data_IF_405112006121
#
_entry.id   IF_405112006121
#
_cell.length_a   1.000
_cell.length_b   1.000
_cell.length_c   1.000
_cell.angle_alpha   90.00
_cell.angle_beta   90.00
_cell.angle_gamma   90.00
#
_symmetry.space_group_name_H-M   'P 1'
#
loop_
_entity.id
_entity.type
_entity.pdbx_description
1 polymer ?
#
# COMPACT_ATOMS: atom_id res chain seq x y z
N UNK A 1 -24.17 8.14 36.67
CA UNK A 1 -23.44 9.69 36.82
C UNK A 1 -24.73 10.30 34.97
N UNK A 2 -25.53 11.14 35.19
CA UNK A 2 -26.29 11.54 33.86
C UNK A 2 -25.75 12.58 34.02
N UNK A 3 -26.12 13.45 32.55
CA UNK A 3 -25.89 14.48 32.30
C UNK A 3 -27.18 15.21 32.06
N UNK A 4 -27.33 16.19 33.02
CA UNK A 4 -28.53 17.13 33.10
C UNK A 4 -28.91 18.35 31.91
N UNK A 5 -27.67 18.52 31.52
CA UNK A 5 -27.53 19.93 30.83
C UNK A 5 -28.05 19.19 29.01
N UNK A 6 -29.06 20.28 28.97
CA UNK A 6 -29.32 19.94 27.49
C UNK A 6 -28.22 20.07 26.14
N UNK A 7 -27.84 19.38 25.43
CA UNK A 7 -27.11 19.24 24.44
C UNK A 7 -27.87 20.40 23.53
N UNK A 8 -27.18 21.90 23.04
CA UNK A 8 -27.30 22.20 22.17
C UNK A 8 -27.23 21.61 20.64
N UNK A 9 -28.19 20.67 20.24
CA UNK A 9 -28.03 20.77 19.17
C UNK A 9 -28.70 21.37 18.00
N UNK A 10 -28.37 21.90 16.38
CA UNK A 10 -29.26 22.03 15.97
C UNK A 10 -30.28 21.25 15.06
N UNK A 11 -31.20 22.25 14.55
CA UNK A 11 -32.24 21.08 14.44
C UNK A 11 -31.58 19.98 12.85
N UNK A 12 -32.27 18.97 12.85
CA UNK A 12 -32.03 18.13 11.87
C UNK A 12 -32.30 18.81 10.67
N UNK A 13 -31.44 18.58 9.37
CA UNK A 13 -31.63 19.01 8.40
C UNK A 13 -32.15 17.92 7.08
N UNK A 14 -32.91 18.01 6.09
CA UNK A 14 -33.16 17.08 4.83
C UNK A 14 -32.34 16.78 4.51
N UNK A 15 -32.26 15.08 3.78
CA UNK A 15 -31.09 14.73 3.12
C UNK A 15 -30.59 16.36 1.75
N UNK A 16 -31.83 16.94 0.82
CA UNK A 16 -31.48 17.94 0.25
C UNK A 16 -31.00 18.85 1.15
N UNK A 17 -31.30 19.46 1.94
CA UNK A 17 -30.45 20.74 2.99
C UNK A 17 -29.16 20.39 3.00
N UNK A 18 -28.78 19.00 3.49
CA UNK A 18 -27.50 18.95 3.71
C UNK A 18 -26.70 18.71 2.26
N UNK A 19 -27.31 17.82 1.20
CA UNK A 19 -26.23 18.02 -0.38
C UNK A 19 -26.16 19.41 -0.65
N UNK A 20 -27.14 20.13 -0.62
CA UNK A 20 -27.33 21.61 -0.66
C UNK A 20 -25.84 22.32 -0.18
N UNK A 21 -25.83 22.09 1.18
CA UNK A 21 -25.19 22.87 2.02
C UNK A 21 -23.76 22.58 1.36
N UNK A 22 -22.86 21.21 1.47
CA UNK A 22 -21.79 20.43 0.85
C UNK A 22 -21.83 20.73 -0.47
N UNK A 23 -22.60 21.13 -1.52
CA UNK A 23 -22.09 21.51 -2.62
C UNK A 23 -21.89 22.77 -2.38
N UNK A 24 -22.48 23.93 -1.93
CA UNK A 24 -22.15 25.20 -1.48
C UNK A 24 -20.28 25.35 -0.93
N UNK A 25 -20.70 24.04 0.46
CA UNK A 25 -18.98 24.21 0.85
C UNK A 25 -17.71 23.65 -0.17
N UNK A 26 -18.45 22.88 -0.94
CA UNK A 26 -16.87 22.24 -1.87
C UNK A 26 -17.03 23.14 -3.04
N UNK A 27 -17.83 24.35 -3.48
CA UNK A 27 -17.92 25.52 -4.40
C UNK A 27 -16.48 26.43 -3.77
N UNK A 28 -16.21 26.53 -2.85
CA UNK A 28 -15.54 27.36 -2.31
C UNK A 28 -13.94 26.78 -2.48
N UNK A 29 -13.79 25.70 -3.22
CA UNK A 29 -12.51 24.93 -3.13
C UNK A 29 -12.08 25.66 -4.46
N UNK A 30 -10.77 26.13 -4.93
CA UNK A 30 -10.16 26.48 -5.75
C UNK A 30 -9.92 24.91 -6.52
N UNK A 31 -10.09 24.45 -7.41
CA UNK A 31 -9.87 23.35 -8.44
C UNK A 31 -8.74 23.97 -9.13
N UNK A 32 -7.54 23.38 -8.78
CA UNK A 32 -5.93 23.96 -9.49
C UNK A 32 -5.45 22.31 -9.91
N UNK A 33 -4.80 22.85 -10.65
CA UNK A 33 -3.73 21.80 -11.69
C UNK A 33 -2.76 21.45 -10.59
N UNK A 34 -2.62 20.43 -9.55
CA UNK A 34 -1.14 20.16 -9.53
C UNK A 34 -0.11 19.98 -9.88
N UNK A 35 0.98 20.50 -9.23
CA UNK A 35 2.38 19.59 -10.14
C UNK A 35 2.85 19.18 -8.80
N UNK A 36 2.77 18.99 -7.34
CA UNK A 36 3.49 18.82 -6.40
C UNK A 36 4.16 17.82 -6.56
N UNK A 37 3.86 16.53 -7.53
CA UNK A 37 4.20 15.23 -7.44
C UNK A 37 4.53 14.32 -6.56
N UNK A 38 5.85 13.83 -6.10
CA UNK A 38 6.05 12.99 -4.88
C UNK A 38 4.81 12.27 -4.28
N UNK A 39 4.72 11.20 -5.17
CA UNK A 39 3.65 10.18 -5.32
C UNK A 39 2.25 10.64 -5.00
N UNK A 40 1.48 11.64 -5.56
CA UNK A 40 0.46 12.65 -5.63
C UNK A 40 0.36 12.74 -6.70
N UNK A 41 -0.55 12.38 -7.68
CA UNK A 41 -0.73 12.31 -8.84
C UNK A 41 -2.33 12.52 -9.29
N UNK A 42 -2.47 13.52 -9.89
CA UNK A 42 -4.32 13.89 -10.25
C UNK A 42 -4.83 12.85 -11.08
N UNK A 43 -5.79 12.01 -11.33
CA UNK A 43 -6.16 10.78 -11.63
C UNK A 43 -7.59 11.17 -12.43
N UNK A 44 -7.69 9.80 -13.20
CA UNK A 44 -9.17 10.10 -13.74
C UNK A 44 -9.57 8.84 -13.15
N UNK A 45 -10.93 8.52 -12.63
CA UNK A 45 -11.53 7.70 -12.31
C UNK A 45 -12.83 7.19 -13.61
N UNK A 46 -12.71 6.16 -14.24
CA UNK A 46 -13.35 5.61 -15.10
C UNK A 46 -14.65 5.50 -14.77
N UNK A 47 -16.03 6.65 -15.24
CA UNK A 47 -17.12 6.32 -15.11
C UNK A 47 -17.87 5.44 -14.50
N UNK A 48 -17.43 3.99 -15.35
CA UNK A 48 -18.00 2.67 -14.72
C UNK A 48 -17.61 2.04 -13.88
N UNK A 49 -16.33 2.68 -13.42
CA UNK A 49 -15.77 2.34 -11.73
C UNK A 49 -16.24 2.99 -10.60
N UNK A 50 -16.55 4.39 -10.79
CA UNK A 50 -17.32 5.25 -10.05
C UNK A 50 -18.55 4.73 -9.71
N UNK A 51 -19.51 4.76 -10.60
CA UNK A 51 -20.47 4.30 -10.91
C UNK A 51 -21.04 2.46 -10.09
N UNK A 52 -19.98 1.67 -10.72
CA UNK A 52 -19.97 0.18 -10.05
C UNK A 52 -19.34 -0.23 -9.25
N UNK A 53 -18.29 0.42 -8.70
CA UNK A 53 -17.69 -0.14 -7.25
C UNK A 53 -17.77 1.01 -6.63
N UNK A 54 -17.50 2.24 -6.84
CA UNK A 54 -17.42 3.37 -5.65
C UNK A 54 -18.68 3.94 -4.90
N UNK A 55 -19.97 4.19 -5.86
CA UNK A 55 -20.55 4.50 -5.80
C UNK A 55 -22.23 3.18 -5.04
N UNK A 56 -21.49 1.78 -5.55
CA UNK A 56 -22.60 0.83 -5.35
C UNK A 56 -22.24 -0.02 -4.19
N UNK A 57 -23.50 0.37 -3.15
CA UNK A 57 -23.43 0.03 -1.83
C UNK A 57 -23.01 -1.49 -1.55
N UNK A 58 -22.93 -2.63 -2.64
CA UNK A 58 -22.40 -3.58 -2.35
C UNK A 58 -20.57 -3.86 -2.55
N UNK A 59 -20.33 -2.60 -3.05
CA UNK A 59 -18.84 -2.76 -2.40
C UNK A 59 -18.12 -1.67 -1.58
N UNK A 60 -19.30 -0.77 -1.34
CA UNK A 60 -18.41 0.38 -0.11
C UNK A 60 -19.55 0.03 1.13
N UNK A 61 -18.79 -0.71 2.03
CA UNK A 61 -19.58 -0.91 2.59
C UNK A 61 -18.68 -0.89 4.54
N UNK A 62 -18.80 -0.47 5.47
CA UNK A 62 -17.75 -0.56 6.42
C UNK A 62 -17.63 -1.55 6.79
N UNK A 63 -18.30 -2.76 6.59
CA UNK A 63 -17.68 -4.28 6.78
C UNK A 63 -16.51 -4.67 6.02
N UNK A 64 -15.03 -4.89 7.08
CA UNK A 64 -13.80 -5.22 6.21
C UNK A 64 -13.92 -7.27 6.01
N UNK A 65 -14.00 -7.29 4.50
CA UNK A 65 -14.29 -9.16 4.22
C UNK A 65 -13.54 -10.03 4.91
N UNK A 66 -13.87 -10.12 6.23
CA UNK A 66 -12.96 -10.88 7.03
C UNK A 66 -13.34 -12.59 7.13
N UNK A 67 -14.60 -12.53 7.13
CA UNK A 67 -15.71 -13.84 6.98
C UNK A 67 -16.00 -14.41 5.66
N UNK A 68 -15.46 -15.23 5.49
CA UNK A 68 -15.36 -15.58 3.98
C UNK A 68 -16.47 -16.01 3.80
N UNK A 69 -17.48 -16.28 4.80
CA UNK A 69 -19.11 -16.96 4.16
C UNK A 69 -19.91 -16.05 3.73
N UNK A 70 -19.59 -14.37 3.87
CA UNK A 70 -20.29 -13.39 2.79
C UNK A 70 -19.56 -12.58 2.32
N UNK A 71 -18.26 -12.95 2.14
CA UNK A 71 -17.26 -11.99 1.10
C UNK A 71 -16.55 -12.46 0.39
N UNK A 72 -16.90 -13.47 -0.44
CA UNK A 72 -16.28 -14.52 -1.56
C UNK A 72 -15.90 -13.59 -2.69
N UNK A 73 -17.10 -12.50 -2.86
CA UNK A 73 -16.74 -11.17 -4.57
C UNK A 73 -15.76 -10.90 -3.92
N UNK A 74 -15.53 -10.21 -2.59
CA UNK A 74 -14.32 -8.97 -2.45
C UNK A 74 -13.37 -9.51 -2.18
N UNK A 75 -13.22 -10.87 -1.48
CA UNK A 75 -11.77 -11.75 -1.37
C UNK A 75 -11.18 -12.09 -2.70
N UNK A 76 -12.34 -12.56 -3.81
CA UNK A 76 -11.75 -12.41 -5.20
C UNK A 76 -10.82 -11.86 -5.56
N UNK A 77 -11.73 -9.85 -5.57
CA UNK A 77 -11.26 -9.06 -6.00
C UNK A 77 -9.83 -8.57 -5.09
N UNK A 78 -9.46 -8.69 -3.91
CA UNK A 78 -8.47 -8.45 -3.15
C UNK A 78 -7.52 -9.46 -3.43
N UNK A 79 -7.43 -10.89 -4.28
CA UNK A 79 -7.11 -12.06 -4.42
C UNK A 79 -6.19 -11.50 -6.00
N UNK A 80 -7.48 -10.44 -6.88
CA UNK A 80 -6.81 -10.41 -8.26
C UNK A 80 -5.71 -9.07 -7.62
N UNK A 81 -5.97 -8.24 -6.96
CA UNK A 81 -5.18 -6.78 -6.37
C UNK A 81 -3.77 -7.67 -5.75
N UNK A 82 -3.31 -8.33 -5.45
CA UNK A 82 -2.82 -9.46 -4.87
C UNK A 82 -1.40 -9.38 -6.09
N UNK A 83 -2.77 -10.53 -6.88
CA UNK A 83 -1.54 -10.98 -8.35
C UNK A 83 -0.72 -10.13 -9.20
N UNK A 84 -2.18 -8.75 -9.06
CA UNK A 84 -1.54 -7.33 -9.81
C UNK A 84 -0.03 -7.22 -10.01
N UNK A 85 -0.28 -6.84 -8.19
CA UNK A 85 1.12 -6.43 -7.47
C UNK A 85 1.98 -7.50 -7.77
N UNK A 86 2.03 -8.44 -7.26
CA UNK A 86 2.87 -9.16 -7.80
C UNK A 86 3.56 -9.31 -9.28
N UNK A 87 2.51 -9.86 -10.66
CA UNK A 87 3.11 -9.86 -11.31
C UNK A 87 4.28 -8.56 -12.01
N UNK A 88 3.75 -7.17 -11.49
CA UNK A 88 3.99 -5.77 -11.66
C UNK A 88 5.57 -5.57 -11.24
N UNK A 89 5.50 -5.75 -9.76
CA UNK A 89 7.02 -5.67 -8.89
C UNK A 89 7.82 -7.30 -9.28
N UNK A 90 7.46 -7.81 -9.76
CA UNK A 90 7.80 -9.61 -10.22
C UNK A 90 8.50 -10.19 -8.78
N UNK A 91 7.80 -10.20 -7.71
CA UNK A 91 8.28 -10.45 -6.64
C UNK A 91 6.76 -11.62 -6.08
N UNK A 92 6.62 -12.85 -5.68
CA UNK A 92 6.40 -14.08 -5.64
C UNK A 92 5.01 -13.56 -4.69
N UNK A 93 4.93 -12.89 -3.95
CA UNK A 93 3.51 -12.86 -2.92
C UNK A 93 3.40 -11.29 -2.65
N UNK A 94 1.88 -10.50 -2.68
CA UNK A 94 1.73 -9.20 -1.89
C UNK A 94 0.59 -9.45 -0.97
N UNK A 95 0.35 -8.67 -0.59
CA UNK A 95 -0.88 -8.41 1.05
C UNK A 95 -1.85 -7.92 0.11
N UNK A 96 -3.16 -7.90 0.38
CA UNK A 96 -4.43 -7.20 0.30
C UNK A 96 -4.32 -5.81 0.73
N UNK A 97 -3.99 -4.83 0.37
CA UNK A 97 -3.44 -3.32 0.85
C UNK A 97 -2.75 -3.37 2.23
N UNK A 98 -2.20 -1.80 1.97
CA UNK A 98 -2.16 -1.33 3.44
C UNK A 98 -2.52 0.40 2.50
N UNK A 99 -2.46 1.53 4.13
CA UNK A 99 -2.94 2.22 3.98
C UNK A 99 -2.57 3.59 2.80
N UNK A 100 -1.20 3.75 2.58
CA UNK A 100 -0.31 4.89 1.57
C UNK A 100 1.36 4.06 1.84
N UNK A 101 1.72 4.79 0.97
CA UNK A 101 3.20 4.27 0.45
C UNK A 101 4.20 4.55 1.67
N UNK A 102 3.70 5.58 2.11
CA UNK A 102 4.64 5.86 3.81
C UNK A 102 4.47 5.24 4.97
N UNK A 103 3.30 4.58 5.18
CA UNK A 103 2.80 3.27 5.96
C UNK A 103 3.46 1.90 5.44
N UNK A 104 3.50 1.70 4.33
CA UNK A 104 4.05 0.62 3.81
C UNK A 104 5.70 0.36 3.84
N UNK A 105 6.62 1.80 3.76
CA UNK A 105 7.60 1.90 3.78
C UNK A 105 8.12 1.56 5.04
N UNK A 106 7.35 1.85 5.81
CA UNK A 106 7.39 2.02 8.14
C UNK A 106 7.05 0.64 7.80
N UNK A 107 6.28 0.22 7.54
CA UNK A 107 5.85 -1.73 7.82
C UNK A 107 7.23 -2.38 6.73
N UNK A 108 7.59 -2.24 6.22
CA UNK A 108 8.47 -2.83 5.35
C UNK A 108 10.22 -2.48 6.11
N UNK A 109 10.34 -1.32 6.84
CA UNK A 109 11.63 -0.79 7.54
C UNK A 109 11.39 -2.35 8.59
N UNK A 110 10.15 -2.24 9.33
CA UNK A 110 10.24 -3.53 10.50
C UNK A 110 10.41 -4.81 10.08
N UNK A 111 9.82 -5.10 8.72
CA UNK A 111 9.88 -6.58 8.13
C UNK A 111 11.41 -6.52 7.57
N UNK A 112 11.99 -6.09 7.22
CA UNK A 112 13.26 -6.12 6.54
C UNK A 112 14.66 -6.18 8.14
N UNK A 113 14.06 -5.32 9.20
CA UNK A 113 14.57 -5.33 10.43
C UNK A 113 14.82 -7.22 10.37
N UNK A 114 13.18 -7.79 11.00
CA UNK A 114 12.83 -8.51 11.72
C UNK A 114 13.88 -9.99 10.73
N UNK A 115 13.88 -10.02 9.01
CA UNK A 115 14.05 -11.25 8.29
C UNK A 115 15.77 -11.15 8.04
N UNK A 116 16.04 -9.66 8.12
CA UNK A 116 17.58 -9.46 8.05
C UNK A 116 18.43 -10.66 9.08
N UNK A 117 19.38 -10.76 8.35
CA UNK A 117 21.07 -11.45 9.26
C UNK A 117 21.77 -10.54 9.53
N UNK A 118 22.26 -9.48 9.01
CA UNK A 118 22.50 -8.21 10.00
C UNK A 118 22.24 -7.88 11.57
N UNK A 119 23.38 -7.90 11.82
CA UNK A 119 23.03 -7.53 13.58
C UNK A 119 22.77 -5.82 13.82
N UNK A 120 23.15 -5.25 12.68
CA UNK A 120 23.46 -3.49 12.76
C UNK A 120 21.53 -3.19 13.27
N UNK A 121 21.65 -1.86 13.53
CA UNK A 121 19.97 -1.38 13.84
C UNK A 121 19.72 -0.17 12.60
N UNK A 122 20.93 -0.11 12.08
CA UNK A 122 20.76 1.09 10.98
C UNK A 122 19.95 1.13 9.96
N UNK A 123 18.95 1.59 9.55
CA UNK A 123 18.19 1.50 7.64
C UNK A 123 19.10 3.05 6.81
N UNK A 124 19.52 2.45 6.27
CA UNK A 124 19.52 3.17 4.41
C UNK A 124 18.20 3.67 3.63
N UNK A 125 18.44 5.22 3.74
CA UNK A 125 16.88 5.50 3.08
C UNK A 125 17.65 6.56 1.61
N UNK A 126 17.27 6.30 0.79
CA UNK A 126 17.68 7.04 -0.20
C UNK A 126 17.46 8.63 -0.17
N UNK A 127 17.98 9.13 -0.25
CA UNK A 127 17.60 11.09 -0.49
C UNK A 127 16.87 11.08 -0.93
N UNK A 128 16.59 10.27 -2.37
CA UNK A 128 15.53 10.62 -3.11
C UNK A 128 14.08 10.03 -3.07
N UNK A 129 14.54 9.64 -1.78
CA UNK A 129 12.64 8.95 -1.60
C UNK A 129 12.04 10.10 -1.32
N UNK A 130 10.40 10.24 -1.15
CA UNK A 130 9.88 10.44 -0.86
C UNK A 130 9.27 11.21 0.43
N UNK A 131 9.22 12.62 0.70
CA UNK A 131 9.82 13.61 1.99
C UNK A 131 8.58 12.95 2.54
N UNK A 132 7.37 12.43 3.03
CA UNK A 132 6.88 12.00 3.77
C UNK A 132 6.90 10.69 3.90
N UNK A 133 7.61 9.87 2.73
CA UNK A 133 8.36 8.44 3.52
C UNK A 133 9.60 8.19 4.28
N UNK A 134 10.22 9.45 3.78
CA UNK A 134 11.51 9.51 5.10
C UNK A 134 10.59 10.23 6.36
N UNK A 135 9.79 11.21 6.61
CA UNK A 135 9.25 11.57 7.65
C UNK A 135 8.38 10.74 8.31
N UNK A 136 7.57 9.97 7.77
CA UNK A 136 6.92 8.50 8.30
C UNK A 136 8.08 7.51 8.96
N UNK A 137 8.65 7.17 8.21
CA UNK A 137 9.99 6.01 8.23
C UNK A 137 10.61 6.92 9.69
N UNK A 138 11.17 8.15 9.39
CA UNK A 138 12.09 8.45 11.00
C UNK A 138 10.91 8.31 12.69
N UNK A 139 9.78 8.70 12.25
CA UNK A 139 8.65 8.58 14.03
C UNK A 139 8.40 7.12 13.87
N UNK A 140 8.65 6.33 12.78
CA UNK A 140 7.94 5.14 13.24
C UNK A 140 9.55 4.31 13.68
N UNK A 141 10.42 4.93 13.44
CA UNK A 141 11.96 3.94 14.03
C UNK A 141 12.54 4.64 15.41
N UNK A 142 11.89 5.71 15.61
CA UNK A 142 12.31 6.51 16.90
C UNK A 142 11.93 5.22 18.28
N UNK A 143 10.36 5.38 18.47
CA UNK A 143 10.21 4.15 19.48
C UNK A 143 10.25 2.72 19.59
N UNK A 144 11.51 2.28 18.60
CA UNK A 144 11.68 0.71 18.26
C UNK A 144 13.48 0.86 18.06
N UNK A 145 13.91 2.11 18.06
CA UNK A 145 15.45 2.30 17.98
C UNK A 145 16.18 2.13 17.40
N UNK A 146 15.47 2.48 15.93
CA UNK A 146 16.25 2.09 14.33
C UNK A 146 16.53 3.55 13.97
N UNK A 147 18.33 3.47 14.03
CA UNK A 147 18.56 4.61 13.18
C UNK A 147 18.03 4.43 11.83
N UNK A 148 17.63 5.89 11.32
CA UNK A 148 17.40 6.17 10.09
C UNK A 148 18.79 6.90 9.34
N UNK A 149 19.20 6.47 8.57
CA UNK A 149 20.26 6.90 7.52
C UNK A 149 19.66 7.60 5.80
N UNK A 150 20.05 9.09 6.19
CA UNK A 150 19.16 9.62 5.04
C UNK A 150 20.36 9.48 4.11
N UNK A 151 21.16 9.67 2.68
CA UNK A 151 22.11 9.85 1.73
C UNK A 151 21.76 9.39 0.51
N UNK A 152 22.89 10.03 -0.13
CA UNK A 152 22.80 9.53 -1.52
C UNK A 152 23.30 8.21 -1.69
N UNK A 153 22.57 7.76 -2.75
CA UNK A 153 23.74 6.00 -3.36
C UNK A 153 24.49 6.09 -3.49
N UNK A 154 25.34 6.55 -4.01
CA UNK A 154 26.44 7.35 -4.84
C UNK A 154 27.36 7.11 -3.89
N UNK A 155 27.01 7.59 -2.58
CA UNK A 155 28.26 8.14 -1.35
C UNK A 155 28.27 7.28 -0.63
N UNK A 156 27.17 5.89 -0.42
CA UNK A 156 27.05 4.93 0.48
C UNK A 156 27.42 3.63 0.29
N UNK A 157 28.45 3.26 0.98
CA UNK A 157 28.76 1.73 1.24
C UNK A 157 28.11 0.79 1.87
N UNK A 158 27.16 -0.11 0.76
CA UNK A 158 26.81 -0.97 1.51
C UNK A 158 27.27 -2.13 2.22
N UNK A 159 28.01 -1.62 3.31
CA UNK A 159 28.44 -3.32 4.87
C UNK A 159 27.91 -3.31 5.10
N UNK A 160 28.21 -3.91 6.44
CA UNK A 160 27.88 -4.52 7.64
C UNK A 160 26.58 -4.01 8.81
N UNK A 161 27.11 -2.40 8.56
CA UNK A 161 26.41 -1.51 9.52
C UNK A 161 25.05 -0.98 8.95
N UNK A 162 24.21 -2.03 7.93
CA UNK A 162 23.37 -1.83 7.96
C UNK A 162 22.22 -2.80 7.81
N UNK A 163 21.30 -3.19 7.97
CA UNK A 163 20.36 -4.24 8.21
C UNK A 163 19.48 -4.18 6.78
N UNK A 164 19.26 -2.82 5.88
CA UNK A 164 18.68 -2.72 4.67
C UNK A 164 18.19 -1.69 4.49
N UNK A 165 17.92 -1.41 3.19
CA UNK A 165 18.08 0.27 2.67
C UNK A 165 16.66 0.15 1.71
N UNK A 166 16.34 1.16 2.06
CA UNK A 166 14.53 1.84 1.09
C UNK A 166 15.54 2.63 -0.38
N UNK A 167 15.05 1.96 -1.14
CA UNK A 167 15.63 3.42 -2.86
C UNK A 167 14.45 3.47 -3.45
N UNK A 168 14.13 4.42 -4.08
CA UNK A 168 12.90 5.25 -4.46
C UNK A 168 12.87 5.40 -6.50
N UNK A 169 12.16 4.36 -6.47
CA UNK A 169 11.86 4.22 -7.83
C UNK A 169 10.55 4.78 -9.11
N UNK A 170 10.22 5.75 -9.76
CA UNK A 170 11.05 6.80 -9.97
C UNK A 170 11.75 7.64 -8.86
N UNK A 171 12.80 7.79 -8.38
CA UNK A 171 13.13 9.33 -7.50
C UNK A 171 12.24 10.32 -7.43
N UNK A 172 12.03 11.45 -6.45
CA UNK A 172 10.82 12.47 -6.41
C UNK A 172 11.43 13.10 -7.12
N UNK A 173 12.67 13.52 -7.80
CA UNK A 173 12.94 14.67 -8.73
C UNK A 173 13.02 13.69 -10.24
N UNK A 174 12.40 12.28 -10.23
CA UNK A 174 11.94 11.95 -11.44
C UNK A 174 13.59 11.20 -12.10
N UNK A 175 14.67 10.77 -10.89
CA UNK A 175 15.75 9.68 -11.59
C UNK A 175 15.12 8.26 -11.37
N UNK A 176 16.05 7.70 -12.22
CA UNK A 176 16.08 5.92 -12.86
C UNK A 176 16.89 5.45 -12.82
N UNK A 177 16.77 4.99 -11.38
CA UNK A 177 18.50 3.92 -11.34
C UNK A 177 18.12 2.70 -11.43
N UNK A 178 18.73 2.24 -11.87
CA UNK A 178 19.00 0.74 -11.46
C UNK A 178 20.15 -0.16 -10.59
N UNK A 179 19.45 -0.29 -9.39
CA UNK A 179 20.12 -0.19 -7.77
C UNK A 179 20.39 -1.92 -7.83
N UNK A 180 20.88 -2.61 -9.06
CA UNK A 180 21.03 -4.12 -8.74
C UNK A 180 22.35 -4.03 -8.28
N UNK A 181 23.52 -3.38 -9.04
CA UNK A 181 24.52 -3.67 -8.08
C UNK A 181 25.04 -2.97 -6.53
N UNK A 182 23.82 -1.76 -5.92
CA UNK A 182 23.68 -1.85 -4.64
C UNK A 182 22.91 -2.90 -3.79
N UNK A 183 22.32 -3.53 -4.43
CA UNK A 183 20.99 -4.28 -3.82
C UNK A 183 22.24 -6.09 -3.56
N UNK A 184 23.16 -6.24 -4.71
CA UNK A 184 23.94 -7.26 -4.36
C UNK A 184 24.86 -7.12 -3.45
N UNK A 185 25.76 -5.85 -3.36
CA UNK A 185 26.84 -5.01 -2.06
C UNK A 185 25.93 -5.59 -0.59
N UNK A 186 24.17 -4.65 -0.68
CA UNK A 186 23.34 -4.99 1.11
C UNK A 186 23.55 -6.39 0.66
N UNK A 187 22.84 -7.49 0.06
CA UNK A 187 22.95 -9.01 0.30
C UNK A 187 23.98 -9.87 0.69
N UNK A 188 25.45 -9.22 0.41
CA UNK A 188 26.70 -9.49 0.86
C UNK A 188 27.07 -9.48 2.20
N UNK A 189 26.54 -8.64 2.60
CA UNK A 189 26.66 -8.25 4.00
C UNK A 189 25.41 -8.68 4.81
N UNK A 190 24.33 -9.18 4.54
CA UNK A 190 23.33 -10.03 5.07
C UNK A 190 22.13 -8.87 5.31
N UNK A 191 21.91 -7.77 4.54
CA UNK A 191 21.02 -7.01 4.44
C UNK A 191 20.02 -7.24 3.34
N UNK A 192 18.65 -6.58 3.68
CA UNK A 192 17.20 -6.20 2.91
C UNK A 192 17.17 -5.23 2.22
N UNK A 193 16.54 -5.16 0.76
CA UNK A 193 16.63 -4.29 -0.02
C UNK A 193 15.12 -4.24 -0.41
N UNK A 194 14.61 -3.25 0.12
CA UNK A 194 12.94 -2.51 -0.37
C UNK A 194 13.60 -1.46 -1.31
N UNK A 195 12.61 -1.65 -2.49
CA UNK A 195 12.03 -0.89 -3.57
C UNK A 195 11.03 -0.03 -3.16
N UNK A 196 11.03 1.35 -2.77
CA UNK A 196 9.56 2.17 -3.15
C UNK A 196 9.40 2.50 -4.65
N UNK A 197 8.16 1.91 -5.43
CA UNK A 197 8.09 2.05 -6.61
C UNK A 197 6.47 2.11 -7.29
N UNK A 198 6.50 3.55 -8.10
CA UNK A 198 5.66 3.75 -8.77
C UNK A 198 5.27 2.72 -9.57
N UNK A 199 3.66 2.19 -9.47
CA UNK A 199 3.83 0.55 -9.53
C UNK A 199 2.93 1.32 -11.34
N UNK A 200 2.29 2.42 -11.88
CA UNK A 200 1.91 2.66 -12.81
C UNK A 200 3.47 2.75 -14.04
N UNK A 201 4.40 3.19 -13.31
CA UNK A 201 5.94 3.08 -13.98
C UNK A 201 6.34 1.78 -14.07
N UNK A 202 6.02 0.82 -13.55
CA UNK A 202 6.51 -0.24 -13.84
C UNK A 202 5.86 -1.25 -14.79
N UNK A 203 5.02 -1.18 -15.38
CA UNK A 203 4.07 -1.17 -16.72
C UNK A 203 5.25 -1.08 -17.70
N UNK A 204 6.60 -0.32 -17.70
CA UNK A 204 7.20 0.56 -18.78
C UNK A 204 8.67 0.07 -17.82
N UNK A 205 8.67 0.25 -16.95
CA UNK A 205 10.25 -0.07 -16.06
C UNK A 205 10.95 -1.58 -15.92
N UNK A 206 11.72 -1.87 -15.26
CA UNK A 206 12.40 -3.11 -14.75
C UNK A 206 11.74 -3.01 -13.84
N UNK A 207 10.92 -4.37 -13.60
CA UNK A 207 10.05 -4.15 -12.10
C UNK A 207 11.20 -4.70 -11.14
N UNK A 208 10.82 -4.48 -10.27
CA UNK A 208 11.96 -5.02 -8.58
C UNK A 208 12.28 -6.06 -8.37
N UNK A 209 11.81 -7.20 -8.52
CA UNK A 209 12.17 -8.53 -8.57
C UNK A 209 13.71 -9.04 -9.65
N UNK A 210 13.39 -8.40 -10.55
CA UNK A 210 14.43 -8.54 -11.72
C UNK A 210 15.99 -7.96 -11.35
N UNK A 211 15.67 -6.64 -10.39
CA UNK A 211 16.70 -6.40 -9.94
C UNK A 211 17.32 -7.31 -8.67
N UNK A 212 16.52 -8.39 -8.13
CA UNK A 212 16.92 -8.93 -7.22
C UNK A 212 16.01 -8.45 -5.66
N UNK A 213 15.31 -7.46 -5.65
CA UNK A 213 14.58 -6.82 -4.56
C UNK A 213 14.46 -7.79 -3.84
N UNK A 214 14.11 -7.81 -2.42
CA UNK A 214 13.25 -8.33 -1.03
C UNK A 214 11.92 -7.95 -1.17
N UNK A 215 11.94 -6.34 -1.12
CA UNK A 215 10.57 -6.30 -0.83
C UNK A 215 10.20 -5.17 -1.90
N UNK A 216 8.83 -5.02 -1.91
CA UNK A 216 8.83 -3.62 -3.24
C UNK A 216 7.58 -3.22 -2.63
N UNK A 217 7.24 -1.40 -1.96
CA UNK A 217 6.18 -1.04 -1.99
C UNK A 217 6.14 0.17 -2.92
N UNK A 218 4.94 0.77 -2.86
CA UNK A 218 4.22 1.75 -3.46
C UNK A 218 2.79 2.04 -2.92
N UNK A 219 2.20 3.38 -4.10
CA UNK A 219 0.96 3.34 -4.25
C UNK A 219 0.01 2.90 -5.14
N UNK A 220 -1.22 2.34 -5.27
CA UNK A 220 -1.76 2.31 -6.70
C UNK A 220 -2.62 2.86 -6.59
N UNK A 221 -3.00 4.34 -6.26
CA UNK A 221 -3.61 5.65 -6.66
C UNK A 221 -3.69 5.94 -7.84
N UNK A 222 -2.25 5.67 -8.38
CA UNK A 222 -2.63 5.84 -10.13
C UNK A 222 -3.00 5.58 -10.87
N UNK A 223 -3.58 4.31 -10.45
CA UNK A 223 -4.75 2.88 -11.24
C UNK A 223 -6.26 3.77 -10.56
N UNK A 224 -6.33 4.88 -11.08
CA UNK A 224 -7.82 5.56 -11.43
C UNK A 224 -8.49 5.93 -9.52
N UNK A 225 -7.48 6.06 -8.91
CA UNK A 225 -7.89 6.30 -7.46
C UNK A 225 -7.83 7.79 -7.38
N UNK A 226 -9.30 8.71 -6.93
CA UNK A 226 -9.03 9.98 -6.54
C UNK A 226 -8.27 10.17 -5.56
N UNK A 227 -7.55 11.37 -5.39
CA UNK A 227 -7.20 12.26 -3.99
C UNK A 227 -8.66 12.94 -3.51
N UNK A 228 -9.29 11.86 -2.94
CA UNK A 228 -10.73 12.47 -2.19
C UNK A 228 -10.30 12.86 -0.35
N UNK A 229 -10.78 14.29 -0.04
CA UNK A 229 -11.04 13.96 1.30
C UNK A 229 -9.62 13.61 1.87
N UNK A 230 -8.14 14.04 1.71
CA UNK A 230 -7.27 13.95 1.84
C UNK A 230 -6.40 12.73 1.02
N UNK A 231 -6.57 11.98 0.81
CA UNK A 231 -6.15 10.94 -0.02
C UNK A 231 -5.73 9.55 0.56
N UNK A 232 -7.05 9.04 0.71
CA UNK A 232 -6.18 7.73 1.25
C UNK A 232 -5.99 6.74 -0.08
N UNK A 233 -4.78 6.24 0.04
CA UNK A 233 -4.26 5.34 -1.09
C UNK A 233 -4.65 3.89 -0.73
N UNK A 234 -4.84 2.97 -1.29
CA UNK A 234 -4.81 1.59 -1.55
C UNK A 234 -2.90 1.09 -1.88
N UNK A 235 -2.40 1.26 -1.20
CA UNK A 235 -0.90 1.23 -0.94
C UNK A 235 -0.38 0.01 -0.85
N UNK A 236 0.28 -1.21 -1.37
CA UNK A 236 0.63 -2.38 -1.29
C UNK A 236 2.29 -2.24 -0.87
N UNK A 237 2.41 -3.77 -0.54
CA UNK A 237 3.71 -4.58 0.25
C UNK A 237 4.07 -5.95 -0.98
N UNK A 238 5.10 -6.17 -1.85
CA UNK A 238 5.28 -7.60 -2.40
C UNK A 238 6.97 -8.00 -1.31
N UNK A 239 6.79 -9.18 -1.83
CA UNK A 239 7.68 -9.74 -1.05
C UNK A 239 8.36 -11.26 -1.61
N UNK A 240 9.64 -11.87 -1.62
CA UNK A 240 9.99 -12.81 -1.97
C UNK A 240 9.32 -14.03 -1.22
N UNK A 241 9.01 -15.30 -1.45
CA UNK A 241 7.58 -16.56 -0.65
C UNK A 241 8.61 -16.78 0.54
N UNK A 242 10.11 -16.74 0.51
CA UNK A 242 10.56 -16.84 2.00
C UNK A 242 10.06 -16.00 3.17
N UNK A 243 9.90 -15.00 2.61
CA UNK A 243 9.21 -14.05 4.15
C UNK A 243 8.06 -13.73 4.14
N UNK A 244 7.08 -14.89 3.39
CA UNK A 244 5.44 -14.27 3.35
C UNK A 244 4.98 -14.53 4.79
N UNK A 245 5.85 -14.99 5.95
CA UNK A 245 5.25 -15.29 7.43
C UNK A 245 5.63 -13.82 7.66
N UNK A 246 6.50 -13.18 7.28
CA UNK A 246 6.89 -11.38 8.22
C UNK A 246 6.34 -10.69 7.66
N UNK A 247 5.15 -10.77 6.35
CA UNK A 247 4.25 -9.66 5.45
C UNK A 247 3.36 -9.08 6.31
N UNK A 248 3.17 -7.88 6.39
CA UNK A 248 2.03 -7.27 7.32
C UNK A 248 0.83 -7.17 6.44
N UNK A 249 -0.35 -6.44 6.94
CA UNK A 249 -1.61 -6.76 6.66
C UNK A 249 -2.08 -8.01 5.99
N UNK A 250 -3.38 -8.53 5.45
CA UNK A 250 -3.83 -9.23 5.35
C UNK A 250 -3.20 -9.94 3.85
N UNK A 251 -3.96 -11.32 3.85
CA UNK A 251 -2.93 -12.02 2.76
C UNK A 251 -4.43 -13.05 2.59
N UNK A 252 -5.55 -12.71 1.30
CA UNK A 252 -6.48 -14.05 0.88
C UNK A 252 -5.86 -15.03 0.53
N UNK A 253 -6.12 -16.01 0.17
CA UNK A 253 -5.66 -17.68 -0.01
C UNK A 253 -7.07 -18.18 -0.81
N UNK A 254 -6.52 -18.89 -2.08
CA UNK A 254 -7.67 -20.19 -2.32
C UNK A 254 -7.95 -21.39 -1.42
N UNK A 255 -9.41 -21.44 -1.41
CA UNK A 255 -9.02 -22.95 -0.74
C UNK A 255 -10.46 -23.31 -1.54
N UNK A 256 -11.02 -24.69 -0.55
CA UNK A 256 -12.33 -25.50 -1.26
C UNK A 256 -13.46 -24.98 -0.27
N UNK A 257 -14.59 -24.89 -0.45
CA UNK A 257 -15.15 -25.14 0.44
C UNK A 257 -16.21 -26.68 0.56
N UNK A 258 -16.92 -26.74 1.38
CA UNK A 258 -17.81 -28.48 2.08
C UNK A 258 -18.17 -28.46 1.16
N UNK A 259 -18.47 -28.61 -0.41
CA UNK A 259 -18.40 -29.43 -1.54
C UNK A 259 -17.52 -29.55 -2.25
N UNK A 260 -16.37 -29.02 -2.18
CA UNK A 260 -15.11 -29.18 -3.18
C UNK A 260 -14.88 -28.43 -4.07
N UNK A 261 -15.69 -27.30 -4.35
CA UNK A 261 -15.59 -25.99 -5.04
C UNK A 261 -14.61 -24.44 -4.52
N UNK A 262 -14.26 -23.89 -5.55
CA UNK A 262 -13.07 -23.41 -5.05
C UNK A 262 -13.77 -21.78 -4.30
N UNK A 263 -13.08 -21.88 -3.70
CA UNK A 263 -13.78 -20.55 -2.17
C UNK A 263 -12.17 -19.48 -2.02
N UNK A 264 -12.66 -18.96 -0.98
CA UNK A 264 -11.36 -17.47 -0.79
C UNK A 264 -11.56 -17.51 0.73
N UNK A 265 -10.31 -16.94 0.93
CA UNK A 265 -10.42 -17.03 2.52
C UNK A 265 -8.97 -16.40 3.00
N UNK A 266 -8.82 -15.65 4.13
CA UNK A 266 -7.62 -15.53 4.66
C UNK A 266 -6.60 -16.06 5.56
N UNK A 267 -5.57 -16.02 4.37
CA UNK A 267 -4.63 -17.32 4.48
C UNK A 267 -3.10 -16.51 6.17
N UNK A 268 -2.23 -17.46 6.87
CA UNK A 268 -1.63 -17.20 7.18
C UNK A 268 -2.20 -16.19 8.38
N UNK A 269 -3.04 -16.63 9.00
CA UNK A 269 -3.85 -15.24 10.17
C UNK A 269 -2.84 -15.65 11.60
N UNK A 270 -2.58 -16.49 11.33
CA UNK A 270 -1.31 -16.76 12.99
C UNK A 270 -0.62 -15.93 13.33
N UNK A 271 0.20 -15.04 12.20
CA UNK A 271 0.93 -13.79 12.68
C UNK A 271 0.25 -12.73 12.66
N UNK A 272 -1.45 -12.54 13.30
CA UNK A 272 -1.63 -10.93 12.72
C UNK A 272 -1.85 -10.73 14.56
N UNK A 273 -2.15 -9.43 14.60
CA UNK A 273 -2.44 -9.32 15.64
C UNK A 273 -3.57 -9.97 16.86
N UNK A 274 -4.98 -9.89 16.32
CA UNK A 274 -6.01 -10.49 16.95
C UNK A 274 -5.66 -11.84 17.97
N UNK A 275 -4.54 -12.71 16.87
CA UNK A 275 -4.16 -13.83 17.65
C UNK A 275 -2.85 -13.62 18.62
N UNK A 276 -2.03 -13.01 17.81
CA UNK A 276 -0.39 -13.21 18.64
C UNK A 276 -0.72 -11.82 19.68
N UNK A 277 -0.95 -10.93 19.41
CA UNK A 277 -0.83 -9.71 20.38
C UNK A 277 0.02 -8.92 20.00
N UNK A 278 0.75 -8.82 21.40
CA UNK A 278 2.12 -8.19 21.19
C UNK A 278 3.41 -8.86 20.04
N UNK A 279 3.24 -10.24 19.72
CA UNK A 279 4.27 -10.79 19.61
C UNK A 279 3.75 -11.04 17.80
N UNK A 280 2.65 -10.06 17.27
CA UNK A 280 2.34 -10.09 16.03
C UNK A 280 3.11 -9.44 14.88
N UNK A 281 3.20 -9.75 13.62
CA UNK A 281 4.05 -9.53 12.53
C UNK A 281 4.14 -7.65 12.62
N UNK A 282 2.65 -7.48 12.89
CA UNK A 282 2.48 -5.85 12.24
C UNK A 282 1.37 -5.53 13.02
N UNK A 283 0.90 -4.07 13.14
CA UNK A 283 -0.02 -3.59 14.05
C UNK A 283 -1.31 -3.38 13.22
N UNK A 284 -0.86 -3.23 11.62
CA UNK A 284 -2.36 -3.65 10.93
C UNK A 284 -3.06 -3.94 10.62
N UNK A 285 -4.46 -3.57 11.05
CA UNK A 285 -5.76 -4.33 11.49
C UNK A 285 -6.58 -4.41 9.71
N UNK A 286 -6.64 -3.34 9.34
CA UNK A 286 -7.43 -2.90 8.39
C UNK A 286 -6.71 -2.69 6.89
N UNK A 287 -7.56 -3.52 5.79
CA UNK A 287 -6.83 -3.35 4.40
C UNK A 287 -7.82 -2.21 4.05
N UNK A 288 -7.40 -1.35 2.78
CA UNK A 288 -8.05 -0.40 1.98
C UNK A 288 -8.76 -0.86 1.04
N UNK A 289 -9.90 -1.83 1.51
CA UNK A 289 -10.81 -2.88 0.11
C UNK A 289 -11.33 -2.42 -0.96
N UNK A 290 -11.99 -1.28 -0.82
CA UNK A 290 -12.44 -0.19 -1.78
C UNK A 290 -11.41 0.36 -2.98
N UNK A 291 -11.07 1.04 -2.45
CA UNK A 291 -9.36 1.49 -2.88
C UNK A 291 -8.58 0.44 -3.82
N UNK A 292 -8.67 -1.01 -3.15
CA UNK A 292 -8.06 -1.79 -3.68
C UNK A 292 -8.38 -2.04 -4.94
N UNK A 293 -10.02 -2.37 -4.75
CA UNK A 293 -10.93 -2.92 -5.68
C UNK A 293 -11.25 -2.72 -6.71
N UNK A 294 -10.89 -0.46 -7.02
CA UNK A 294 -11.13 0.27 -7.53
C UNK A 294 -9.93 0.29 -8.94
N UNK A 295 -8.63 0.26 -8.00
CA UNK A 295 -7.26 -0.02 -8.33
C UNK A 295 -6.83 -1.19 -9.47
N UNK A 296 -7.82 -2.22 -9.40
CA UNK A 296 -7.74 -3.60 -9.93
C UNK A 296 -8.42 -3.84 -10.50
N UNK A 297 -9.78 -2.89 -10.55
CA UNK A 297 -10.95 -2.49 -11.71
C UNK A 297 -10.25 -1.95 -13.11
N UNK A 298 -9.54 -0.76 -12.77
CA UNK A 298 -9.31 -0.16 -13.45
C UNK A 298 -7.82 -0.35 -14.52
N UNK A 299 -7.42 -1.47 -13.99
CA UNK A 299 -6.23 -2.44 -15.01
C UNK A 299 -7.05 -3.22 -16.07
N UNK A 300 -7.98 -3.76 -15.01
CA UNK A 300 -8.92 -4.55 -16.45
C UNK A 300 -9.88 -3.66 -17.36
N UNK A 301 -10.14 -2.40 -16.95
CA UNK A 301 -10.95 -1.91 -18.11
C UNK A 301 -9.92 -1.05 -18.80
N UNK A 302 -9.11 -0.53 -18.75
CA UNK A 302 -7.86 -0.79 -19.52
C UNK A 302 -7.51 -1.50 -20.46
N UNK A 303 -7.52 -2.89 -20.28
CA UNK A 303 -6.79 -3.86 -21.08
C UNK A 303 -7.87 -4.21 -22.13
N UNK A 304 -9.06 -3.85 -22.05
CA UNK A 304 -10.11 -3.90 -23.22
C UNK A 304 -10.14 -2.48 -24.04
N UNK A 305 -9.51 -1.41 -23.48
CA UNK A 305 -9.70 -0.07 -23.96
C UNK A 305 -8.84 -0.15 -25.41
N UNK A 306 -7.24 -1.37 -24.84
CA UNK A 306 -6.23 -1.17 -26.01
C UNK A 306 -6.82 -1.95 -27.16
N UNK A 307 -7.42 -2.67 -27.26
CA UNK A 307 -7.83 -3.58 -28.51
C UNK A 307 -8.72 -3.47 -29.40
N UNK A 308 -9.52 -1.83 -29.40
CA UNK A 308 -10.14 -1.05 -29.87
C UNK A 308 -9.46 0.03 -30.87
N UNK A 309 -8.02 0.16 -30.85
CA UNK A 309 -7.42 1.07 -31.81
C UNK A 309 -6.25 0.22 -32.68
#
# INVERSE_FOLDING_TARGET
>A
IRQTTPLKWERAKSEREVLYHLRQTASKNKVLISLIGQGYHGTVTPPAIQRNILENPAWYTAYTPYQPEIAQGRLEALLNFQTMVSDLTGLDIANASLLDEATAAAEAMVMAQRVSKSKSNRLFVDENCHPQNIAVLKTRAEPIGIEIVVDSVEKTDFDDNIFGAIFQYPGTYGSLNDFSQQIEALHSSGGIAVISADILALTILKEPGAMNADIAIGSTQRFGVPVGFGGPHAAYIATKDAYKRSLPGRIVGVSVDSRGNRAYRLALQTREQHIRREKATSNVCTAQALLAVMAVSYTHLRAHETRIH
#
